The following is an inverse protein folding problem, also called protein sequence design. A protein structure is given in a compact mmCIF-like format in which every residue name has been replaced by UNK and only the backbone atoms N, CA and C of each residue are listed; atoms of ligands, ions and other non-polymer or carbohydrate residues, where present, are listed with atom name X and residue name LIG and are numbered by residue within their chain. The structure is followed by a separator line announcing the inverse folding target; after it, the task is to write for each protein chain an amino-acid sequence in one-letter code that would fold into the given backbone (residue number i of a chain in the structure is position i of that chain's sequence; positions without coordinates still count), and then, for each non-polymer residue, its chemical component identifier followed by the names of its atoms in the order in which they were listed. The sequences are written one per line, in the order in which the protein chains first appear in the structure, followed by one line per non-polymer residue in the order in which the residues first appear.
data_IF_380553991745
#
_entry.id   IF_380553991745
#
_cell.length_a   1.000
_cell.length_b   1.000
_cell.length_c   1.000
_cell.angle_alpha   90.00
_cell.angle_beta   90.00
_cell.angle_gamma   90.00
#
_symmetry.space_group_name_H-M   'P 1'
#
loop_
_entity.id
_entity.type
_entity.pdbx_description
1 polymer ?
#
# COMPACT_ATOMS: atom_id res chain seq x y z
N UNK A 1 56.26 81.42 -27.18
CA UNK A 1 56.25 79.75 -26.60
C UNK A 1 55.30 80.17 -25.40
N UNK A 2 54.29 79.85 -25.71
CA UNK A 2 52.92 79.84 -24.64
C UNK A 2 52.89 78.40 -24.53
N UNK A 3 53.33 78.57 -23.23
CA UNK A 3 52.57 77.35 -21.90
C UNK A 3 51.38 77.60 -21.45
N UNK A 4 50.18 76.48 -21.75
CA UNK A 4 48.75 76.53 -21.65
C UNK A 4 48.96 74.98 -20.87
N UNK A 5 49.37 75.69 -19.37
CA UNK A 5 49.32 74.55 -18.01
C UNK A 5 47.08 74.05 -18.20
N UNK A 6 46.95 73.40 -18.24
CA UNK A 6 45.40 72.85 -17.90
C UNK A 6 45.31 72.52 -16.84
N UNK A 7 44.24 73.28 -15.79
CA UNK A 7 43.98 72.97 -14.54
C UNK A 7 42.92 72.14 -14.91
N UNK A 8 42.97 71.24 -14.06
CA UNK A 8 42.00 69.90 -13.97
C UNK A 8 41.00 70.78 -12.89
N UNK A 9 39.63 70.81 -13.03
CA UNK A 9 38.57 71.14 -12.11
C UNK A 9 38.37 69.91 -11.10
N UNK A 10 38.44 70.74 -9.17
CA UNK A 10 38.81 69.60 -8.70
C UNK A 10 37.27 69.18 -7.99
N UNK A 11 36.22 69.51 -8.90
CA UNK A 11 34.87 69.10 -8.65
C UNK A 11 34.88 67.72 -9.93
N UNK A 12 35.60 67.53 -10.83
CA UNK A 12 35.47 66.41 -11.30
C UNK A 12 35.94 64.94 -10.65
N UNK A 13 36.84 65.24 -9.67
CA UNK A 13 37.78 64.08 -8.56
C UNK A 13 36.97 64.12 -7.57
N UNK A 14 36.30 64.92 -7.05
CA UNK A 14 35.36 64.50 -5.72
C UNK A 14 34.48 63.84 -6.04
N UNK A 15 33.70 64.26 -7.81
CA UNK A 15 32.59 63.55 -8.27
C UNK A 15 32.59 61.91 -8.25
N UNK A 16 33.90 61.72 -8.64
CA UNK A 16 34.50 60.40 -9.03
C UNK A 16 34.30 59.34 -7.87
N UNK A 17 35.46 60.38 -6.63
CA UNK A 17 35.21 59.47 -5.31
C UNK A 17 33.61 59.64 -4.71
N UNK A 18 32.84 60.39 -4.92
CA UNK A 18 31.74 59.99 -4.35
C UNK A 18 30.71 58.87 -4.38
N UNK A 19 30.67 58.99 -5.95
CA UNK A 19 30.13 57.31 -7.11
C UNK A 19 30.75 55.86 -6.68
N UNK A 20 32.20 56.21 -6.27
CA UNK A 20 33.08 55.00 -6.39
C UNK A 20 32.52 54.65 -4.66
N UNK A 21 31.91 55.58 -3.80
CA UNK A 21 31.77 55.22 -2.45
C UNK A 21 30.15 54.50 -2.05
N UNK A 22 29.32 55.04 -3.25
CA UNK A 22 27.93 54.77 -3.11
C UNK A 22 27.97 53.81 -3.59
N UNK A 23 28.95 53.01 -4.76
CA UNK A 23 28.99 51.41 -5.16
C UNK A 23 29.42 50.62 -4.05
N UNK A 24 30.39 50.93 -3.41
CA UNK A 24 30.66 50.20 -2.26
C UNK A 24 29.67 49.81 -1.40
N UNK A 25 29.02 50.72 -0.69
CA UNK A 25 27.86 50.95 -0.19
C UNK A 25 26.88 50.03 -0.48
N UNK A 26 26.58 50.50 -1.94
CA UNK A 26 25.63 49.59 -2.37
C UNK A 26 25.92 48.25 -2.66
N UNK A 27 27.22 47.98 -2.52
CA UNK A 27 27.83 45.84 -2.57
C UNK A 27 27.76 45.80 -1.00
N UNK A 28 27.83 46.31 -0.06
CA UNK A 28 28.03 46.02 1.49
C UNK A 28 26.73 46.08 1.40
N UNK A 29 25.90 46.78 1.09
CA UNK A 29 24.07 46.55 1.92
C UNK A 29 23.40 45.42 0.64
N UNK A 30 23.98 44.79 -0.09
CA UNK A 30 23.39 43.79 -0.95
C UNK A 30 24.54 42.51 -0.59
N UNK A 31 24.58 42.66 0.78
CA UNK A 31 24.97 40.77 1.37
C UNK A 31 23.65 40.05 0.87
N UNK A 32 23.71 39.02 0.44
CA UNK A 32 22.82 38.23 0.66
C UNK A 32 22.72 37.82 1.90
N UNK A 33 21.34 38.16 2.53
CA UNK A 33 20.93 37.44 3.65
C UNK A 33 21.25 35.86 4.13
N UNK A 34 22.64 35.67 3.92
CA UNK A 34 22.79 34.46 4.13
C UNK A 34 22.77 34.70 6.08
N UNK A 35 21.54 34.40 6.81
CA UNK A 35 20.99 34.17 7.94
C UNK A 35 19.32 33.70 7.78
N UNK A 36 19.26 32.37 7.07
CA UNK A 36 18.75 30.95 7.65
C UNK A 36 19.64 29.82 7.44
N UNK A 37 21.00 29.95 8.03
CA UNK A 37 21.63 28.29 8.54
C UNK A 37 21.40 28.28 9.42
N UNK A 38 20.19 27.52 9.50
CA UNK A 38 19.55 26.93 10.59
C UNK A 38 18.59 26.27 10.13
N UNK A 39 18.82 24.71 10.28
CA UNK A 39 17.66 23.63 9.47
C UNK A 39 17.63 23.31 8.22
N UNK A 40 18.11 23.52 7.31
CA UNK A 40 18.22 23.23 6.19
C UNK A 40 18.73 21.50 6.08
N UNK A 41 20.02 21.47 6.68
CA UNK A 41 20.61 20.34 6.49
C UNK A 41 20.57 18.80 7.62
N UNK A 42 19.50 19.16 8.47
CA UNK A 42 19.02 17.75 9.60
C UNK A 42 17.84 18.10 8.70
N UNK A 43 17.00 18.37 7.42
CA UNK A 43 16.35 17.19 6.82
C UNK A 43 16.70 15.97 6.20
N UNK A 44 17.91 15.34 6.31
CA UNK A 44 18.22 13.97 6.77
C UNK A 44 17.53 13.42 7.15
N UNK A 45 16.13 12.69 6.93
CA UNK A 45 15.17 12.47 7.73
C UNK A 45 16.15 10.81 8.55
N UNK A 46 16.43 10.90 9.18
CA UNK A 46 16.36 9.68 10.51
C UNK A 46 15.11 8.83 10.55
N UNK A 47 14.75 8.33 9.79
CA UNK A 47 13.88 7.87 9.72
C UNK A 47 14.43 6.78 10.80
N UNK A 48 14.04 6.62 11.97
CA UNK A 48 13.96 6.48 13.09
C UNK A 48 12.93 5.21 13.11
N UNK A 49 13.29 3.68 12.18
CA UNK A 49 12.18 2.56 12.17
C UNK A 49 12.65 1.86 13.52
N UNK A 50 12.20 1.80 14.59
CA UNK A 50 12.17 0.94 15.27
C UNK A 50 12.97 -0.48 15.04
N UNK A 51 13.65 -1.12 15.27
CA UNK A 51 13.97 -2.18 15.01
C UNK A 51 12.61 -2.98 15.64
N UNK A 52 11.62 -3.28 15.02
CA UNK A 52 10.26 -3.84 15.16
C UNK A 52 10.88 -5.72 14.88
N UNK A 53 10.43 -6.32 15.69
CA UNK A 53 10.73 -7.97 15.78
C UNK A 53 9.90 -8.35 14.64
N UNK A 54 10.45 -9.58 13.69
CA UNK A 54 10.42 -9.65 12.28
C UNK A 54 8.98 -9.65 12.07
N UNK A 55 8.14 -9.08 11.64
CA UNK A 55 7.02 -8.75 10.85
C UNK A 55 6.85 -10.20 10.19
N UNK A 56 5.48 -10.86 10.75
CA UNK A 56 4.80 -12.47 10.14
C UNK A 56 3.92 -11.70 9.67
N UNK A 57 3.48 -11.76 8.38
CA UNK A 57 2.42 -11.90 7.43
C UNK A 57 1.13 -12.91 7.99
N UNK A 58 -0.04 -12.37 8.27
CA UNK A 58 -1.25 -12.93 8.81
C UNK A 58 -1.37 -14.52 8.45
N UNK A 59 -1.70 -15.54 8.56
CA UNK A 59 -2.26 -16.90 8.12
C UNK A 59 -3.59 -17.05 6.90
N UNK A 60 -3.93 -15.64 6.90
CA UNK A 60 -5.08 -15.29 5.79
C UNK A 60 -4.63 -13.96 4.94
N UNK A 61 -3.33 -13.82 5.01
CA UNK A 61 -3.17 -12.78 4.07
C UNK A 61 -2.27 -13.60 3.16
N UNK A 62 -2.81 -13.23 1.52
CA UNK A 62 -1.82 -13.62 -0.23
C UNK A 62 -1.96 -12.43 -0.33
N UNK A 63 -0.23 -12.78 -1.09
CA UNK A 63 -0.16 -11.75 -2.40
C UNK A 63 -0.36 -12.08 -3.84
N UNK A 64 -0.54 -11.59 -4.66
CA UNK A 64 -0.82 -11.56 -6.07
C UNK A 64 0.90 -11.67 -6.15
N UNK A 65 1.07 -12.63 -7.28
CA UNK A 65 2.42 -13.24 -7.72
C UNK A 65 2.15 -13.93 -9.12
N UNK A 66 2.07 -12.73 -9.95
CA UNK A 66 2.56 -12.97 -11.44
C UNK A 66 3.66 -12.71 -12.21
N UNK A 67 4.25 -13.35 -13.26
CA UNK A 67 5.62 -13.32 -14.02
C UNK A 67 6.00 -11.90 -13.89
N UNK A 68 5.42 -10.91 -13.93
CA UNK A 68 6.21 -9.41 -13.45
C UNK A 68 6.48 -9.31 -11.99
N UNK A 69 6.11 -9.57 -11.14
CA UNK A 69 6.91 -9.81 -9.62
C UNK A 69 7.44 -10.83 -9.48
N UNK A 70 7.79 -11.93 -10.08
CA UNK A 70 8.58 -13.01 -10.39
C UNK A 70 9.85 -12.92 -11.54
N UNK A 71 9.77 -12.24 -12.48
CA UNK A 71 10.62 -12.05 -13.32
C UNK A 71 12.05 -10.89 -12.75
N UNK A 72 12.84 -11.64 -11.79
CA UNK A 72 13.73 -11.26 -11.65
C UNK A 72 13.70 -10.53 -9.95
N UNK A 73 15.05 -10.42 -8.96
CA UNK A 73 15.09 -10.04 -7.68
C UNK A 73 15.25 -8.61 -7.62
N UNK A 74 14.73 -8.31 -7.78
CA UNK A 74 13.87 -6.69 -8.08
C UNK A 74 12.53 -6.05 -8.44
N UNK A 75 12.58 -5.11 -7.76
CA UNK A 75 11.26 -4.12 -8.76
C UNK A 75 10.27 -4.22 -7.40
N UNK A 76 9.28 -3.43 -7.54
CA UNK A 76 8.14 -3.27 -6.70
C UNK A 76 7.61 -4.57 -5.67
N UNK A 77 7.22 -5.34 -6.51
CA UNK A 77 6.67 -6.77 -6.03
C UNK A 77 7.47 -7.71 -4.85
N UNK A 78 8.89 -7.86 -5.57
CA UNK A 78 9.51 -8.32 -4.69
C UNK A 78 9.97 -7.72 -3.54
N UNK A 79 9.87 -5.72 -3.27
CA UNK A 79 10.22 -5.35 -1.95
C UNK A 79 8.58 -5.60 -1.46
N UNK A 80 7.74 -5.73 -1.89
CA UNK A 80 6.42 -5.92 -0.78
C UNK A 80 6.57 -7.60 -0.55
N UNK A 81 7.08 -8.38 -1.23
CA UNK A 81 7.07 -9.70 -0.78
C UNK A 81 8.34 -9.73 0.31
N UNK A 82 9.50 -8.75 -0.05
CA UNK A 82 10.47 -8.66 1.47
C UNK A 82 10.12 -8.27 2.52
N UNK A 83 9.08 -6.84 2.41
CA UNK A 83 8.33 -6.59 3.63
C UNK A 83 7.50 -7.53 4.46
N UNK A 84 6.93 -8.64 3.74
CA UNK A 84 5.90 -9.19 4.46
C UNK A 84 7.18 -11.14 4.70
N UNK A 85 8.22 -10.93 4.53
CA UNK A 85 9.05 -11.69 4.43
C UNK A 85 8.30 -12.94 3.90
N UNK A 86 8.24 -13.26 2.94
CA UNK A 86 6.91 -14.16 1.84
C UNK A 86 7.67 -15.39 1.27
N UNK A 87 7.96 -16.50 0.95
CA UNK A 87 8.29 -17.10 -0.03
C UNK A 87 9.49 -17.31 0.43
N UNK A 88 10.26 -18.73 0.05
CA UNK A 88 11.36 -19.20 -0.26
C UNK A 88 12.21 -19.44 -2.05
N UNK A 89 13.41 -19.71 -2.17
CA UNK A 89 13.62 -19.90 -3.26
C UNK A 89 13.92 -21.12 -3.73
N UNK A 90 13.31 -21.23 -4.56
CA UNK A 90 13.36 -22.98 -4.91
C UNK A 90 13.15 -23.07 -6.71
N UNK A 91 14.24 -23.67 -7.20
CA UNK A 91 14.62 -23.99 -8.63
C UNK A 91 14.53 -22.32 -9.47
N UNK A 92 15.11 -21.42 -8.94
CA UNK A 92 15.55 -20.05 -8.90
C UNK A 92 14.33 -19.25 -9.23
N UNK A 93 12.71 -19.28 -8.86
CA UNK A 93 11.65 -18.54 -8.58
C UNK A 93 11.86 -18.62 -7.08
N UNK A 94 10.70 -17.61 -6.78
CA UNK A 94 10.10 -17.49 -5.32
C UNK A 94 8.78 -17.96 -5.23
N UNK A 95 9.00 -19.44 -4.14
CA UNK A 95 7.75 -19.47 -4.13
C UNK A 95 6.87 -19.68 -2.95
N UNK A 96 5.88 -19.47 -2.48
CA UNK A 96 5.24 -19.80 -1.46
C UNK A 96 3.82 -20.30 -1.23
N UNK A 97 3.01 -20.70 -0.09
CA UNK A 97 2.17 -21.47 -0.22
C UNK A 97 0.49 -19.91 -0.32
N UNK A 98 1.33 -18.98 -0.09
CA UNK A 98 0.52 -17.96 0.24
C UNK A 98 0.20 -17.01 -1.38
N UNK A 99 0.99 -17.57 -2.29
CA UNK A 99 1.31 -16.66 -3.65
C UNK A 99 -0.30 -17.06 -4.64
N UNK A 100 -0.31 -16.33 -4.84
CA UNK A 100 -1.90 -16.18 -5.55
C UNK A 100 -1.30 -16.10 -7.35
N UNK A 101 -0.72 -17.11 -8.04
CA UNK A 101 -0.18 -16.73 -9.20
C UNK A 101 0.81 -18.07 -9.37
N UNK A 102 1.32 -18.90 -10.48
CA UNK A 102 1.83 -19.90 -10.25
C UNK A 102 2.07 -20.16 -12.11
N UNK A 103 2.98 -19.70 -12.59
CA UNK A 103 3.95 -20.51 -13.82
C UNK A 103 3.35 -20.19 -14.91
N UNK A 104 2.49 -19.39 -15.03
CA UNK A 104 1.72 -19.11 -16.04
C UNK A 104 0.61 -19.23 -16.44
N UNK A 105 -0.55 -19.50 -15.02
CA UNK A 105 -1.73 -19.35 -14.34
C UNK A 105 -2.13 -18.58 -14.34
N UNK A 106 -3.87 -17.97 -14.90
CA UNK A 106 -4.11 -16.87 -14.65
C UNK A 106 -4.75 -16.58 -13.03
N UNK A 107 -3.94 -15.46 -12.15
CA UNK A 107 -4.43 -15.86 -10.99
C UNK A 107 -5.11 -15.61 -10.43
N UNK A 108 -6.68 -14.87 -11.05
CA UNK A 108 -7.95 -14.89 -10.49
C UNK A 108 -8.76 -16.45 -11.08
N UNK A 109 -8.30 -16.61 -12.25
CA UNK A 109 -9.36 -18.00 -12.58
C UNK A 109 -8.70 -19.32 -11.61
N UNK A 110 -7.44 -19.07 -10.71
CA UNK A 110 -7.16 -20.50 -10.09
C UNK A 110 -8.07 -20.93 -8.94
N UNK A 111 -8.04 -22.49 -8.94
CA UNK A 111 -8.77 -22.85 -7.86
C UNK A 111 -8.49 -22.40 -6.20
N UNK A 112 -7.40 -22.10 -6.01
CA UNK A 112 -6.96 -20.84 -4.94
C UNK A 112 -7.75 -20.06 -5.07
N UNK A 113 -7.78 -19.06 -5.97
CA UNK A 113 -8.68 -17.60 -6.05
C UNK A 113 -10.04 -18.17 -5.54
N UNK A 114 -10.50 -19.26 -6.12
CA UNK A 114 -12.48 -19.72 -5.73
C UNK A 114 -12.49 -20.04 -4.51
N UNK A 115 -11.50 -20.65 -3.92
CA UNK A 115 -11.63 -20.95 -2.50
C UNK A 115 -11.83 -19.85 -1.48
N UNK A 116 -10.55 -19.43 -2.01
CA UNK A 116 -10.43 -17.76 -0.78
C UNK A 116 -11.34 -16.74 -1.22
N UNK A 117 -12.00 -16.77 -1.97
CA UNK A 117 -13.57 -15.67 -2.75
C UNK A 117 -14.73 -16.04 -2.15
N UNK A 118 -14.84 -17.60 -1.84
CA UNK A 118 -16.02 -18.21 -0.93
C UNK A 118 -15.60 -18.04 0.50
N UNK A 119 -14.05 -18.22 1.00
CA UNK A 119 -14.04 -17.54 2.61
C UNK A 119 -14.04 -16.22 3.12
N UNK A 120 -14.30 -16.26 3.67
CA UNK A 120 -14.48 -14.62 4.59
C UNK A 120 -12.95 -14.27 5.39
N UNK A 121 -12.92 -12.96 5.86
CA UNK A 121 -11.96 -12.37 5.96
C UNK A 121 -10.14 -12.70 5.82
N UNK A 122 -10.31 -12.81 4.62
CA UNK A 122 -8.73 -13.00 3.78
C UNK A 122 -8.36 -11.27 3.27
N UNK A 123 -6.83 -11.66 3.40
CA UNK A 123 -6.50 -10.55 2.59
C UNK A 123 -5.74 -10.23 1.33
N UNK A 124 -5.94 -9.61 0.02
CA UNK A 124 -4.86 -9.73 -0.86
C UNK A 124 -4.29 -8.55 -1.19
N UNK A 125 -2.58 -9.13 -1.03
CA UNK A 125 -2.22 -8.09 -1.41
C UNK A 125 -1.97 -7.76 -3.13
N UNK A 126 -2.41 -6.61 -3.87
CA UNK A 126 -1.78 -6.58 -4.95
C UNK A 126 -0.34 -5.51 -5.22
N UNK A 127 0.43 -5.80 -5.78
CA UNK A 127 2.00 -5.14 -5.58
C UNK A 127 1.44 -4.11 -7.16
N UNK A 128 2.17 -3.32 -7.18
CA UNK A 128 2.18 -2.42 -8.25
C UNK A 128 2.10 -2.97 -9.76
N UNK A 129 1.06 -2.86 -10.46
CA UNK A 129 0.88 -3.49 -11.79
C UNK A 129 1.46 -2.90 -12.51
N UNK A 130 2.51 -2.93 -13.52
CA UNK A 130 3.19 -2.00 -14.70
C UNK A 130 2.62 -1.91 -16.03
N UNK A 131 3.03 -3.47 -16.51
CA UNK A 131 2.44 -3.96 -17.63
C UNK A 131 1.67 -5.55 -18.07
N UNK A 132 1.35 -5.97 -16.68
CA UNK A 132 0.77 -7.23 -16.33
C UNK A 132 -1.06 -6.84 -15.50
N UNK A 133 -1.63 -5.82 -16.00
CA UNK A 133 -3.45 -6.01 -15.98
C UNK A 133 -3.76 -6.79 -16.41
N UNK A 134 -4.34 -7.49 -15.53
CA UNK A 134 -5.17 -8.64 -15.10
C UNK A 134 -6.57 -8.28 -16.17
N UNK A 135 -6.70 -7.80 -16.88
CA UNK A 135 -8.40 -8.09 -18.30
C UNK A 135 -8.69 -8.49 -18.56
N UNK A 136 -9.77 -9.31 -17.28
CA UNK A 136 -10.90 -10.34 -17.68
C UNK A 136 -12.10 -9.28 -17.80
N UNK A 137 -12.71 -9.93 -18.80
CA UNK A 137 -14.14 -9.17 -19.17
C UNK A 137 -15.03 -9.75 -17.60
N UNK A 138 -15.01 -7.85 -17.20
CA UNK A 138 -15.85 -7.77 -15.65
C UNK A 138 -17.45 -8.49 -15.42
N UNK A 139 -18.39 -8.64 -16.57
CA UNK A 139 -19.29 -9.22 -16.92
C UNK A 139 -19.10 -10.79 -16.77
N UNK A 140 -18.02 -11.43 -17.03
CA UNK A 140 -17.86 -13.03 -16.58
C UNK A 140 -17.94 -13.38 -15.50
N UNK A 141 -17.72 -14.54 -14.90
CA UNK A 141 -18.12 -14.88 -13.91
C UNK A 141 -16.71 -14.35 -13.00
N UNK A 142 -15.16 -14.64 -13.62
CA UNK A 142 -14.22 -13.73 -13.17
C UNK A 142 -14.25 -12.63 -12.25
N UNK A 143 -15.02 -11.83 -12.87
CA UNK A 143 -15.34 -10.25 -12.69
C UNK A 143 -16.10 -10.93 -11.76
N UNK A 144 -17.38 -11.09 -11.82
CA UNK A 144 -18.33 -11.91 -10.25
C UNK A 144 -17.61 -12.32 -8.96
N UNK A 145 -16.49 -13.11 -9.45
CA UNK A 145 -15.64 -13.65 -8.56
C UNK A 145 -14.78 -12.96 -7.53
N UNK A 146 -14.43 -11.68 -8.34
CA UNK A 146 -13.37 -10.71 -7.58
C UNK A 146 -14.19 -9.94 -7.02
N UNK A 147 -15.58 -9.30 -7.25
CA UNK A 147 -16.58 -8.90 -6.73
C UNK A 147 -16.89 -9.70 -4.89
N UNK A 148 -17.50 -11.05 -5.60
CA UNK A 148 -17.68 -11.37 -4.22
C UNK A 148 -16.88 -12.19 -3.26
N UNK A 149 -15.55 -11.94 -3.58
CA UNK A 149 -14.20 -12.13 -2.62
C UNK A 149 -14.22 -10.95 -1.94
N UNK A 150 -14.43 -9.36 -2.54
CA UNK A 150 -15.03 -8.07 -1.22
C UNK A 150 -15.68 -8.40 -0.33
N UNK A 151 -17.14 -8.67 -1.32
CA UNK A 151 -18.20 -8.78 -0.41
C UNK A 151 -18.37 -9.39 0.30
N UNK A 152 -17.56 -10.89 0.32
CA UNK A 152 -17.63 -11.65 1.59
C UNK A 152 -16.60 -11.43 2.60
N UNK A 153 -16.84 -10.25 2.95
CA UNK A 153 -16.01 -9.67 4.08
C UNK A 153 -14.47 -9.80 3.99
N UNK A 154 -13.89 -10.12 2.80
CA UNK A 154 -12.47 -10.01 2.35
C UNK A 154 -11.68 -8.22 2.03
N UNK A 155 -10.66 -8.72 2.01
CA UNK A 155 -9.70 -7.20 2.02
C UNK A 155 -8.95 -7.45 0.27
N UNK A 156 -9.17 -6.34 -0.38
CA UNK A 156 -8.73 -6.29 -1.47
C UNK A 156 -7.49 -5.00 -1.24
N UNK A 157 -6.19 -4.81 -0.72
CA UNK A 157 -5.06 -4.33 -0.64
C UNK A 157 -4.44 -3.85 -2.55
N UNK A 158 -4.62 -2.65 -2.57
CA UNK A 158 -4.00 -2.18 -4.17
C UNK A 158 -2.87 -1.25 -4.13
N UNK A 159 -1.37 -1.51 -4.43
CA UNK A 159 -0.58 -0.84 -4.71
C UNK A 159 -0.32 -0.14 -6.05
N UNK A 160 0.11 1.10 -5.71
CA UNK A 160 0.75 1.74 -6.95
C UNK A 160 -0.25 1.77 -8.35
N UNK A 161 0.48 2.85 -9.10
CA UNK A 161 0.11 2.73 -10.61
C UNK A 161 -1.53 3.31 -10.68
N UNK A 162 -1.29 3.46 -12.07
CA UNK A 162 -2.74 3.59 -12.74
C UNK A 162 -3.55 2.45 -13.33
N UNK A 163 -3.13 1.70 -13.61
CA UNK A 163 -3.30 0.31 -13.79
C UNK A 163 -4.69 -0.16 -12.45
N UNK A 164 -3.70 0.06 -11.47
CA UNK A 164 -4.38 -0.47 -9.90
C UNK A 164 -6.10 0.10 -9.69
N UNK A 165 -5.83 1.66 -10.39
CA UNK A 165 -6.96 2.24 -10.18
C UNK A 165 -8.09 2.27 -11.55
N UNK A 166 -7.81 1.55 -12.68
CA UNK A 166 -8.70 0.72 -13.97
C UNK A 166 -9.09 0.02 -13.02
N UNK A 167 -8.33 -0.84 -12.63
CA UNK A 167 -8.70 -2.38 -11.70
C UNK A 167 -9.67 -1.77 -10.95
N UNK A 168 -10.00 -0.99 -9.97
CA UNK A 168 -11.18 -0.96 -9.03
C UNK A 168 -12.11 -0.13 -10.28
N UNK A 169 -11.84 1.02 -10.82
CA UNK A 169 -12.93 1.08 -11.76
C UNK A 169 -13.79 0.55 -12.73
N UNK A 170 -13.17 -0.44 -12.94
CA UNK A 170 -13.27 -1.72 -14.07
C UNK A 170 -14.18 -2.78 -13.34
N UNK A 171 -13.65 -3.01 -12.20
CA UNK A 171 -14.14 -4.74 -11.36
C UNK A 171 -15.44 -4.09 -10.71
N UNK A 172 -15.26 -2.64 -9.89
CA UNK A 172 -16.40 -2.48 -8.79
C UNK A 172 -17.41 -1.25 -9.02
N UNK A 173 -17.30 -0.88 -10.80
CA UNK A 173 -18.12 -0.03 -11.28
C UNK A 173 -18.19 1.23 -10.25
N UNK A 174 -16.74 1.91 -10.44
CA UNK A 174 -16.25 3.23 -10.15
C UNK A 174 -15.87 4.13 -11.01
N UNK A 175 -15.89 5.48 -10.22
CA UNK A 175 -15.10 6.54 -11.60
C UNK A 175 -14.04 7.36 -10.92
N UNK A 176 -13.79 6.73 -10.11
CA UNK A 176 -12.22 7.50 -9.50
C UNK A 176 -11.35 8.03 -10.21
N UNK A 177 -10.86 9.54 -10.91
CA UNK A 177 -9.98 9.48 -11.04
C UNK A 177 -8.85 10.22 -10.84
N UNK A 178 -7.92 10.30 -11.30
CA UNK A 178 -6.54 10.72 -10.82
C UNK A 178 -6.14 12.63 -11.20
N UNK A 179 -5.55 12.99 -10.02
CA UNK A 179 -5.30 14.19 -10.13
C UNK A 179 -4.67 14.59 -11.14
N UNK A 180 -5.04 15.72 -11.95
CA UNK A 180 -4.98 16.22 -13.46
C UNK A 180 -3.39 16.47 -13.34
N UNK A 181 -2.75 15.66 -14.36
CA UNK A 181 -1.47 15.38 -14.71
C UNK A 181 -0.66 14.33 -14.25
N UNK A 182 -1.12 13.59 -13.71
CA UNK A 182 -0.53 12.35 -12.44
C UNK A 182 0.30 12.76 -11.87
N UNK A 183 0.34 14.16 -11.11
CA UNK A 183 1.07 14.68 -10.54
C UNK A 183 0.39 15.20 -9.46
N UNK A 184 0.58 14.74 -7.98
CA UNK A 184 -0.51 15.74 -6.60
C UNK A 184 1.10 16.02 -6.10
N UNK A 185 1.22 17.35 -5.88
CA UNK A 185 2.51 18.24 -4.95
C UNK A 185 1.92 17.39 -3.31
N UNK A 186 2.52 16.85 -3.22
CA UNK A 186 2.69 16.40 -1.47
C UNK A 186 2.89 17.41 -0.56
N UNK A 187 3.36 16.78 0.76
CA UNK A 187 3.33 16.17 0.95
C UNK A 187 2.05 15.90 1.80
N UNK A 188 1.44 14.44 1.71
CA UNK A 188 0.33 13.83 2.39
C UNK A 188 -0.20 13.77 3.66
N UNK A 189 -1.21 14.45 4.53
CA UNK A 189 -1.17 14.36 5.92
C UNK A 189 -2.42 12.88 6.30
N UNK A 190 -1.74 12.56 7.18
CA UNK A 190 -2.64 11.42 7.86
C UNK A 190 -3.98 12.31 8.32
N UNK A 191 -4.90 12.01 8.07
CA UNK A 191 -6.68 12.44 8.43
C UNK A 191 -6.49 11.74 10.13
N UNK A 192 -7.31 12.46 10.96
CA UNK A 192 -7.78 11.94 12.43
C UNK A 192 -8.63 11.24 12.39
N UNK A 193 -9.47 10.95 11.16
CA UNK A 193 -10.48 9.55 10.93
C UNK A 193 -9.72 8.31 10.48
N UNK A 194 -8.34 8.24 10.51
CA UNK A 194 -7.71 7.13 10.41
C UNK A 194 -8.32 5.89 11.55
N UNK A 195 -8.09 4.72 11.41
CA UNK A 195 -8.73 3.85 12.06
C UNK A 195 -7.48 3.57 13.04
N UNK A 196 -7.91 2.95 14.67
CA UNK A 196 -6.78 2.96 15.43
C UNK A 196 -5.06 2.41 15.17
N UNK A 197 -5.64 1.12 14.34
CA UNK A 197 -3.93 0.39 13.68
C UNK A 197 -3.08 1.25 13.29
N UNK A 198 -3.85 2.47 12.42
CA UNK A 198 -3.24 3.21 11.49
C UNK A 198 -2.81 4.78 12.65
N UNK A 199 -3.08 4.44 13.66
CA UNK A 199 -2.70 5.92 14.69
C UNK A 199 -1.59 5.93 14.71
N UNK A 200 -0.61 5.09 14.99
CA UNK A 200 0.84 4.64 15.07
C UNK A 200 1.59 4.99 14.05
N UNK A 201 1.00 4.55 12.61
CA UNK A 201 1.91 5.33 11.29
C UNK A 201 2.24 6.70 11.52
N UNK A 202 3.27 6.83 10.16
CA UNK A 202 3.57 8.35 9.83
C UNK A 202 2.53 9.33 9.93
N UNK A 203 2.43 10.37 10.42
CA UNK A 203 2.08 11.77 10.07
C UNK A 203 1.45 11.97 8.49
N UNK A 204 2.71 11.85 8.37
CA UNK A 204 2.82 12.85 6.77
C UNK A 204 3.84 11.64 5.80
N UNK A 205 3.27 11.63 4.96
CA UNK A 205 3.71 10.94 3.65
C UNK A 205 4.72 11.52 2.77
N UNK A 206 5.70 11.28 2.28
CA UNK A 206 6.50 12.61 1.24
C UNK A 206 5.75 11.87 0.01
N UNK A 207 5.28 13.13 -0.97
CA UNK A 207 5.79 12.64 -2.19
C UNK A 207 6.85 12.64 -2.77
N UNK A 208 6.95 11.56 -3.57
CA UNK A 208 8.30 11.46 -4.53
C UNK A 208 8.39 11.36 -5.84
N UNK A 209 8.59 12.50 -6.66
CA UNK A 209 8.33 12.22 -7.52
C UNK A 209 7.40 11.48 -8.10
N UNK A 210 7.37 10.94 -9.39
CA UNK A 210 6.52 10.18 -9.98
C UNK A 210 5.67 9.14 -8.87
N UNK A 211 6.58 8.60 -8.00
CA UNK A 211 6.55 7.07 -7.60
C UNK A 211 5.22 7.19 -6.74
N UNK A 212 4.54 8.36 -6.74
CA UNK A 212 3.01 8.04 -5.58
C UNK A 212 2.00 8.65 -6.45
N UNK A 213 1.15 7.85 -7.18
CA UNK A 213 -0.20 8.40 -7.90
C UNK A 213 -1.04 8.77 -6.98
N UNK A 214 -2.14 9.60 -6.90
CA UNK A 214 -2.69 10.66 -6.19
C UNK A 214 -4.06 10.81 -7.13
N UNK A 215 -5.15 10.22 -6.19
CA UNK A 215 -6.63 10.98 -6.83
C UNK A 215 -7.61 11.97 -6.45
N UNK A 216 -8.28 12.70 -7.13
CA UNK A 216 -9.26 13.85 -6.81
C UNK A 216 -10.26 13.06 -6.03
N UNK A 217 -10.06 13.29 -4.78
CA UNK A 217 -11.15 13.35 -3.26
C UNK A 217 -12.80 13.22 -3.90
N UNK A 218 -13.00 14.20 -5.34
CA UNK A 218 -13.83 14.78 -5.33
C UNK A 218 -14.84 13.38 -6.16
N UNK A 219 -14.09 12.42 -6.81
CA UNK A 219 -14.43 11.32 -7.59
C UNK A 219 -14.54 10.16 -6.57
N UNK A 220 -14.25 9.96 -5.31
CA UNK A 220 -14.02 8.86 -4.80
C UNK A 220 -15.27 8.55 -4.65
N UNK A 221 -15.98 7.32 -4.46
CA UNK A 221 -17.53 6.64 -4.38
C UNK A 221 -17.99 7.65 -2.58
N UNK A 222 -19.15 7.21 -2.76
CA UNK A 222 -19.70 7.63 -1.12
C UNK A 222 -19.30 6.62 -0.71
N UNK A 223 -19.22 6.86 0.90
CA UNK A 223 -18.69 6.16 1.95
C UNK A 223 -17.70 5.71 1.90
N UNK A 224 -16.21 6.26 0.81
CA UNK A 224 -14.63 6.10 1.04
C UNK A 224 -14.31 6.79 1.92
N UNK A 225 -13.52 6.38 2.61
CA UNK A 225 -12.52 6.46 4.07
C UNK A 225 -11.24 7.20 3.62
N UNK A 226 -11.44 8.55 3.15
CA UNK A 226 -9.79 9.33 3.17
C UNK A 226 -9.17 8.56 3.90
N UNK A 227 -7.82 8.51 4.37
CA UNK A 227 -6.66 8.01 5.25
C UNK A 227 -5.36 8.85 5.40
N UNK A 228 -4.87 9.51 4.08
CA UNK A 228 -3.83 10.43 4.02
C UNK A 228 -4.06 11.09 2.71
N UNK A 229 -3.99 12.14 2.88
CA UNK A 229 -3.97 13.36 1.64
C UNK A 229 -3.90 14.38 1.92
N UNK A 230 -4.37 15.58 0.83
CA UNK A 230 -4.35 17.29 0.90
C UNK A 230 -5.72 17.50 0.80
N UNK A 231 -5.57 19.11 0.79
CA UNK A 231 -7.49 19.08 0.39
C UNK A 231 -8.67 18.55 -0.66
N UNK A 232 -7.26 18.41 -1.49
CA UNK A 232 -7.97 18.20 -3.08
C UNK A 232 -7.84 16.33 -3.38
N UNK A 233 -6.81 16.08 -3.24
CA UNK A 233 -6.41 14.59 -3.28
C UNK A 233 -5.83 13.79 -2.44
N UNK A 234 -5.70 12.46 -3.18
CA UNK A 234 -5.88 11.17 -1.84
C UNK A 234 -4.92 9.99 -2.51
N UNK A 235 -3.76 10.13 -1.72
CA UNK A 235 -2.98 8.31 -2.28
C UNK A 235 -3.13 7.13 -2.01
N UNK A 236 -3.71 7.80 -0.24
CA UNK A 236 -4.60 6.54 0.58
C UNK A 236 -5.81 6.65 1.01
N UNK A 237 -6.57 5.58 0.45
CA UNK A 237 -8.08 5.38 0.95
C UNK A 237 -8.30 4.32 1.01
N UNK A 238 -9.47 4.22 1.86
CA UNK A 238 -10.41 2.58 1.98
C UNK A 238 -11.85 3.12 1.47
N UNK A 239 -12.37 2.39 0.33
CA UNK A 239 -13.72 1.47 -0.09
C UNK A 239 -14.33 0.65 0.53
N UNK A 240 -15.50 0.94 1.36
CA UNK A 240 -16.19 -0.42 1.23
C UNK A 240 -17.13 -0.99 0.33
N UNK A 241 -16.85 -2.52 -0.31
CA UNK A 241 -18.00 -2.45 -1.34
C UNK A 241 -18.87 -3.59 -0.48
N UNK A 242 -20.27 -3.47 -1.18
CA UNK A 242 -20.92 -4.60 -0.61
C UNK A 242 -21.51 -4.50 -2.00
N UNK A 243 -22.38 -6.56 -1.59
CA UNK A 243 -23.12 -7.09 -2.73
C UNK A 243 -24.35 -7.29 -1.58
N UNK A 244 -25.47 -7.17 -2.24
CA UNK A 244 -26.85 -8.25 -1.55
C UNK A 244 -26.98 -8.62 -2.96
N UNK A 245 -27.73 -10.27 -2.41
CA UNK A 245 -29.03 -11.43 -3.30
C UNK A 245 -29.50 -10.00 -4.10
N UNK A 246 -29.60 -10.55 -5.36
CA UNK A 246 -30.53 -10.21 -6.50
C UNK A 246 -31.99 -10.23 -5.96
N UNK A 247 -32.92 -9.45 -6.26
CA UNK A 247 -34.62 -9.51 -5.98
C UNK A 247 -34.93 -10.44 -7.26
N UNK A 248 -34.35 -10.49 -8.09
CA UNK A 248 -34.19 -11.58 -9.26
C UNK A 248 -33.83 -12.81 -9.15
N UNK A 249 -34.71 -13.95 -8.95
CA UNK A 249 -34.11 -15.38 -8.83
C UNK A 249 -33.09 -15.74 -9.88
N UNK A 250 -31.94 -16.21 -9.61
CA UNK A 250 -30.98 -16.82 -10.61
C UNK A 250 -29.49 -15.89 -11.14
N UNK A 251 -30.51 -14.37 -11.19
CA UNK A 251 -29.27 -13.55 -11.25
C UNK A 251 -28.14 -13.31 -9.98
N UNK A 252 -26.84 -12.63 -10.41
CA UNK A 252 -25.90 -12.45 -9.46
C UNK A 252 -25.79 -11.55 -8.83
N UNK A 253 -25.58 -11.68 -7.19
CA UNK A 253 -25.65 -10.23 -6.23
C UNK A 253 -25.53 -9.03 -7.25
N UNK A 254 -25.97 -7.84 -6.53
CA UNK A 254 -25.65 -6.48 -6.95
C UNK A 254 -25.18 -5.92 -6.16
N UNK A 255 -24.08 -4.72 -6.77
CA UNK A 255 -23.47 -3.66 -5.59
C UNK A 255 -24.62 -3.13 -4.93
N UNK A 256 -24.94 -2.91 -3.66
CA UNK A 256 -25.19 -2.03 -2.82
C UNK A 256 -24.43 -0.70 -2.41
N UNK A 257 -24.81 0.15 -2.01
CA UNK A 257 -24.20 1.28 -1.24
C UNK A 257 -23.98 0.70 0.44
N UNK A 258 -23.06 0.61 1.06
CA UNK A 258 -23.18 0.57 2.80
C UNK A 258 -24.59 0.97 3.57
N UNK A 259 -24.44 2.11 3.20
CA UNK A 259 -25.54 2.21 3.95
C UNK A 259 -27.41 1.73 3.81
N UNK A 260 -27.16 1.17 3.12
CA UNK A 260 -28.79 0.40 2.05
C UNK A 260 -28.55 -1.08 2.10
N UNK A 261 -27.12 -1.53 2.81
CA UNK A 261 -26.61 -3.09 2.95
C UNK A 261 -27.66 -4.13 4.08
N UNK A 262 -28.10 -3.02 5.40
CA UNK A 262 -28.66 -3.14 6.19
C UNK A 262 -30.53 -3.10 5.76
N UNK A 263 -30.66 -2.33 5.08
CA UNK A 263 -32.22 -2.57 4.62
C UNK A 263 -32.12 -3.92 3.80
N UNK A 264 -31.15 -4.12 3.07
CA UNK A 264 -31.41 -5.03 2.31
C UNK A 264 -31.38 -6.52 2.39
N UNK A 265 -31.16 -6.65 3.94
CA UNK A 265 -31.30 -7.71 4.97
C UNK A 265 -31.98 -7.60 5.66
N UNK A 266 -32.87 -6.96 5.54
CA UNK A 266 -34.52 -6.67 6.29
C UNK A 266 -35.32 -7.24 4.96
N UNK A 267 -35.00 -7.30 4.01
CA UNK A 267 -35.78 -7.51 3.10
C UNK A 267 -35.54 -8.73 2.32
N UNK A 268 -35.11 -9.71 3.08
CA UNK A 268 -34.59 -10.73 3.17
C UNK A 268 -33.35 -11.45 1.97
N UNK A 269 -32.74 -10.26 1.69
CA UNK A 269 -31.65 -10.20 1.06
C UNK A 269 -30.42 -10.56 1.42
N UNK A 270 -29.61 -11.41 1.75
CA UNK A 270 -28.67 -11.13 2.49
C UNK A 270 -27.06 -10.33 1.67
N UNK A 271 -27.16 -9.57 2.41
CA UNK A 271 -25.86 -8.21 2.14
C UNK A 271 -24.73 -8.52 2.75
N UNK A 272 -23.67 -8.11 2.21
CA UNK A 272 -22.26 -8.67 2.98
C UNK A 272 -21.11 -7.81 2.59
N UNK A 273 -20.09 -7.41 2.83
CA UNK A 273 -19.07 -5.76 2.80
C UNK A 273 -18.02 -6.00 3.20
N UNK A 274 -17.27 -6.19 2.08
CA UNK A 274 -15.73 -5.89 2.37
C UNK A 274 -14.86 -4.85 2.16
N UNK A 275 -13.79 -4.37 1.83
CA UNK A 275 -12.82 -3.44 1.58
C UNK A 275 -11.25 -3.58 0.59
N UNK A 276 -11.95 -2.55 0.15
CA UNK A 276 -10.53 -2.46 -0.57
C UNK A 276 -10.12 -1.02 -0.44
N UNK A 277 -8.57 -1.04 -0.13
CA UNK A 277 -7.61 -0.13 0.02
C UNK A 277 -6.74 -0.06 -0.83
N UNK A 278 -6.79 1.32 -1.21
CA UNK A 278 -6.14 1.73 -2.13
C UNK A 278 -4.60 2.69 -1.57
N UNK A 279 -3.47 2.41 -2.11
CA UNK A 279 -1.82 2.81 -1.52
C UNK A 279 -1.39 3.29 -3.01
N UNK A 280 -1.40 4.24 -3.43
CA UNK A 280 -1.06 5.00 -4.95
C UNK A 280 0.87 4.71 -4.79
N UNK A 281 1.47 4.56 -3.50
CA UNK A 281 2.95 4.51 -3.61
C UNK A 281 3.46 2.99 -4.59
N UNK A 282 4.52 3.15 -5.37
CA UNK A 282 5.06 2.09 -6.42
C UNK A 282 6.19 1.43 -6.20
N UNK A 283 6.23 1.76 -4.76
CA UNK A 283 7.52 0.97 -4.27
C UNK A 283 8.79 1.05 -4.77
N UNK A 284 8.91 1.89 -5.91
CA UNK A 284 10.54 1.52 -6.93
C UNK A 284 11.56 2.36 -6.19
N UNK A 285 11.99 2.62 -5.07
CA UNK A 285 12.51 3.21 -4.15
C UNK A 285 13.49 2.03 -3.07
N UNK A 286 14.51 2.43 -2.66
CA UNK A 286 15.83 1.60 -2.00
C UNK A 286 14.51 1.60 -0.65
N UNK A 287 14.49 0.42 0.33
CA UNK A 287 13.76 0.06 1.46
C UNK A 287 14.65 0.57 2.61
N UNK A 288 14.29 1.26 3.98
CA UNK A 288 13.07 0.89 4.06
C UNK A 288 12.26 2.19 3.87
N UNK A 289 10.76 2.68 4.04
CA UNK A 289 10.15 3.73 3.05
C UNK A 289 9.36 3.89 4.50
N UNK A 290 8.79 5.15 4.39
CA UNK A 290 7.27 5.86 5.52
C UNK A 290 6.50 5.11 4.75
N UNK A 291 6.30 4.67 3.70
CA UNK A 291 4.95 3.79 3.24
C UNK A 291 4.53 1.98 3.65
N UNK A 292 6.09 1.66 4.03
CA UNK A 292 6.40 0.55 4.15
C UNK A 292 4.87 0.27 5.09
N UNK A 293 5.07 0.65 6.55
CA UNK A 293 3.97 1.13 7.84
C UNK A 293 2.79 1.60 7.24
N UNK A 294 2.49 2.05 6.28
CA UNK A 294 0.78 2.43 5.62
C UNK A 294 0.59 0.76 5.49
N UNK A 295 1.37 -0.09 4.96
CA UNK A 295 1.04 -1.69 4.00
C UNK A 295 0.96 -2.00 4.65
N UNK A 296 1.42 -2.40 5.82
CA UNK A 296 1.89 -3.12 6.87
C UNK A 296 0.33 -3.19 7.60
N UNK A 297 0.01 -1.72 8.43
CA UNK A 297 -1.22 -1.83 8.79
C UNK A 297 -2.30 -1.56 8.34
N UNK A 298 -2.20 -1.26 6.73
CA UNK A 298 -3.37 -1.90 5.73
C UNK A 298 -3.48 -3.37 5.86
N UNK A 299 -2.96 -4.32 6.18
CA UNK A 299 -3.28 -5.64 6.16
C UNK A 299 -3.73 -6.41 7.54
N UNK A 300 -3.11 -5.32 8.39
CA UNK A 300 -3.17 -5.43 10.03
C UNK A 300 -4.61 -4.93 10.19
N UNK A 301 -5.24 -3.64 9.70
CA UNK A 301 -6.60 -3.38 9.94
C UNK A 301 -7.90 -4.10 9.82
N UNK A 302 -7.50 -4.74 8.65
CA UNK A 302 -8.81 -5.65 8.32
C UNK A 302 -8.82 -6.89 7.98
N UNK A 303 -7.91 -7.60 9.79
CA UNK A 303 -7.56 -8.93 10.03
C UNK A 303 -7.92 -8.84 11.04
N UNK A 304 -9.31 -9.62 11.20
CA UNK A 304 -10.40 -9.84 12.50
C UNK A 304 -9.18 -10.90 13.47
N UNK A 305 -8.33 -12.04 12.76
CA UNK A 305 -7.64 -12.48 13.33
C UNK A 305 -6.54 -12.35 13.86
N UNK A 306 -5.45 -11.38 13.40
CA UNK A 306 -4.23 -10.76 13.87
C UNK A 306 -4.01 -10.15 15.46
N UNK A 307 -3.91 -10.90 15.87
CA UNK A 307 -3.37 -10.34 17.74
C UNK A 307 -1.94 -10.01 17.51
N UNK A 308 -1.57 -9.52 18.30
CA UNK A 308 0.00 -9.08 17.89
C UNK A 308 1.10 -10.25 18.37
N UNK A 309 2.22 -11.01 18.23
CA UNK A 309 2.89 -11.83 18.66
C UNK A 309 2.63 -11.76 20.19
N UNK A 310 2.98 -12.77 20.72
CA UNK A 310 2.74 -12.26 22.58
C UNK A 310 4.63 -11.63 22.85
N UNK A 311 4.48 -10.78 23.44
CA UNK A 311 6.20 -10.21 23.49
C UNK A 311 6.85 -11.05 23.89
N UNK A 312 7.89 -11.15 22.94
CA UNK A 312 9.53 -12.29 23.50
C UNK A 312 9.11 -12.02 24.80
N UNK A 313 9.47 -12.72 25.58
CA UNK A 313 9.55 -13.51 26.93
C UNK A 313 11.34 -12.58 26.75
N UNK A 314 11.14 -11.73 28.00
CA UNK A 314 12.53 -11.14 28.12
C UNK A 314 13.61 -12.02 28.17
N UNK A 315 14.67 -11.33 27.37
CA UNK A 315 15.82 -12.38 26.92
C UNK A 315 16.67 -12.81 28.72
N UNK A 316 16.14 -14.12 29.01
CA UNK A 316 16.83 -14.34 29.97
C UNK A 316 18.62 -14.39 29.19
N UNK A 317 19.38 -13.94 30.66
CA UNK A 317 20.72 -14.16 30.01
C UNK A 317 21.27 -15.29 30.38
N UNK A 318 21.65 -15.28 29.06
CA UNK A 318 22.45 -16.90 28.92
C UNK A 318 23.42 -17.00 30.10
N UNK A 319 22.91 -17.42 31.29
CA UNK A 319 23.03 -18.42 32.46
C UNK A 319 24.03 -19.47 31.70
N UNK A 320 25.42 -19.81 32.25
CA UNK A 320 25.54 -21.00 31.84
C UNK A 320 25.22 -22.37 32.09
N UNK A 321 24.62 -22.85 31.04
CA UNK A 321 23.89 -24.54 31.20
C UNK A 321 24.56 -25.52 30.14
N UNK A 322 25.09 -26.38 30.33
CA UNK A 322 25.51 -27.32 29.65
C UNK A 322 25.09 -28.11 28.25
N UNK A 323 25.34 -28.34 27.63
CA UNK A 323 24.63 -29.01 26.18
C UNK A 323 23.88 -30.43 26.79
N UNK A 324 22.51 -30.57 26.73
CA UNK A 324 22.11 -32.13 26.09
C UNK A 324 21.87 -32.57 24.87
N UNK A 325 22.34 -33.45 24.76
CA UNK A 325 22.26 -34.39 24.21
C UNK A 325 20.67 -34.45 23.41
N UNK A 326 21.02 -34.76 21.93
CA UNK A 326 19.84 -35.13 20.92
C UNK A 326 18.49 -36.50 21.40
N UNK A 327 17.62 -35.69 21.70
CA UNK A 327 16.54 -37.41 22.07
C UNK A 327 15.42 -37.14 21.43
N UNK A 328 15.04 -37.75 20.48
CA UNK A 328 13.82 -37.76 19.99
C UNK A 328 12.33 -37.95 20.45
N UNK A 329 11.26 -37.75 19.97
CA UNK A 329 9.70 -37.91 19.98
C UNK A 329 9.16 -37.04 21.03
N UNK A 330 7.81 -36.33 20.88
CA UNK A 330 7.22 -36.33 20.91
C UNK A 330 6.25 -35.21 20.28
N UNK A 331 5.56 -35.50 19.45
CA UNK A 331 4.01 -34.35 18.96
C UNK A 331 3.17 -34.39 19.69
N UNK A 332 2.61 -33.46 20.38
CA UNK A 332 1.23 -33.27 21.01
C UNK A 332 0.31 -32.82 19.82
N UNK A 333 -0.66 -33.54 19.50
CA UNK A 333 -1.75 -33.11 18.61
C UNK A 333 -2.99 -32.26 19.08
N UNK A 334 -3.55 -31.55 18.32
CA UNK A 334 -4.90 -30.87 18.43
C UNK A 334 -6.01 -31.84 18.26
N UNK A 335 -7.12 -31.47 18.32
CA UNK A 335 -8.39 -32.68 18.26
C UNK A 335 -9.11 -32.14 16.70
N UNK A 336 -9.47 -33.24 16.30
CA UNK A 336 -10.84 -33.63 15.23
C UNK A 336 -11.51 -33.78 15.90
N UNK A 337 -12.55 -32.90 15.54
CA UNK A 337 -14.09 -32.91 15.71
C UNK A 337 -14.39 -33.89 14.64
N UNK A 338 -15.15 -35.07 15.12
CA UNK A 338 -15.51 -35.98 13.93
C UNK A 338 -17.00 -35.71 13.23
N UNK A 339 -16.69 -36.12 11.80
CA UNK A 339 -17.81 -36.24 11.17
C UNK A 339 -18.19 -37.37 10.83
N UNK A 340 -18.81 -38.37 10.93
CA UNK A 340 -18.89 -39.74 10.47
C UNK A 340 -20.27 -40.28 9.39
N UNK A 341 -19.76 -40.75 8.55
CA UNK A 341 -21.02 -40.55 7.33
C UNK A 341 -20.42 -41.59 6.32
N UNK A 342 -21.02 -43.22 6.52
CA UNK A 342 -21.21 -44.26 5.54
C UNK A 342 -21.14 -43.88 4.55
N UNK A 343 -20.54 -44.24 3.03
CA UNK A 343 -20.29 -45.75 3.10
C UNK A 343 -20.48 -45.84 1.73
N UNK A 344 -20.18 -46.06 0.65
CA UNK A 344 -20.37 -46.46 -0.73
C UNK A 344 -18.96 -47.17 -1.54
N UNK A 345 -19.21 -48.93 -1.51
CA UNK A 345 -17.94 -49.64 -2.54
C UNK A 345 -18.64 -49.24 -3.74
N UNK A 346 -17.53 -49.11 -4.40
CA UNK A 346 -17.45 -49.48 -5.77
C UNK A 346 -16.73 -50.94 -5.74
N UNK A 347 -17.18 -51.67 -6.01
CA UNK A 347 -16.90 -52.86 -7.31
C UNK A 347 -15.84 -52.81 -8.41
N UNK A 348 -14.88 -53.31 -8.88
CA UNK A 348 -14.25 -53.49 -9.57
C UNK A 348 -14.60 -54.40 -10.91
N UNK A 349 -14.20 -54.45 -12.06
CA UNK A 349 -14.57 -54.89 -13.56
C UNK A 349 -15.39 -56.48 -13.23
N UNK A 350 -15.39 -56.69 -14.39
CA UNK A 350 -14.44 -56.79 -16.05
C UNK A 350 -14.35 -55.83 -17.02
#
# INVERSE_FOLDING_TARGET
SINMARAVPYGLVAAIAAAACIAVLAVVFVRPQNQLQGDADELLLKVHLQAHEPYSPPSNMYLWWGPETNHRFVGSGERIRQLFHMGNIEGGEWRDPMFLGNNGVETFASQRFRRISEACCSTIVIPPMEWEFPVFNTHKIIGQRIRNFVANGNTLVLTGGIAALEFINSYFFYNIELVDGNYSPGPFRRLNSVPKQMSFDPKVLPQKGVSVTAVKKATLPSGAEVLWGTPRSSPVFLIKFCEAQSPDEGMPPVKVLPRDCPLAAQDGRPCSCGSIVYIGYNWNEPYPSRWDKVLLSSVELLNPCWAPPPPLPPLEPCSDVPKPKCAANSIPSCPSTGWSGQGAKRAVGP
#
